data_IF_949333048228
#
_entry.id   IF_949333048228
#
_cell.length_a   1.000
_cell.length_b   1.000
_cell.length_c   1.000
_cell.angle_alpha   90.00
_cell.angle_beta   90.00
_cell.angle_gamma   90.00
#
_symmetry.space_group_name_H-M   'P 1'
#
loop_
_entity.id
_entity.type
_entity.pdbx_description
1 polymer ?
#
# COMPACT_ATOMS: atom_id res chain seq x y z
N UNK A 1 -7.54 -7.25 -15.03
CA UNK A 1 -6.50 -8.59 -13.94
C UNK A 1 -6.30 -9.75 -15.06
N UNK A 2 -6.53 -10.23 -15.81
CA UNK A 2 -5.73 -11.12 -16.86
C UNK A 2 -4.12 -10.93 -16.72
N UNK A 3 -3.96 -9.54 -17.69
CA UNK A 3 -2.92 -9.28 -18.33
C UNK A 3 -1.96 -8.73 -16.80
N UNK A 4 -2.57 -8.52 -15.67
CA UNK A 4 -1.29 -8.32 -14.26
C UNK A 4 -0.78 -9.52 -13.96
N UNK A 5 -1.71 -10.93 -14.03
CA UNK A 5 -1.70 -12.28 -13.48
C UNK A 5 -0.52 -13.25 -14.87
N UNK A 6 -0.61 -12.86 -15.94
CA UNK A 6 0.00 -13.29 -16.80
C UNK A 6 1.50 -12.81 -16.71
N UNK A 7 1.42 -11.56 -16.22
CA UNK A 7 3.04 -10.66 -15.79
C UNK A 7 3.63 -11.22 -14.55
N UNK A 8 2.55 -12.30 -13.95
CA UNK A 8 3.52 -12.66 -12.31
C UNK A 8 2.59 -12.30 -11.43
N UNK A 9 1.82 -10.85 -11.16
CA UNK A 9 1.16 -10.62 -10.15
C UNK A 9 0.45 -11.25 -9.89
N UNK A 10 0.55 -11.21 -8.40
CA UNK A 10 -0.28 -12.27 -7.92
C UNK A 10 -1.04 -11.43 -6.75
N UNK A 11 -1.12 -10.10 -6.22
CA UNK A 11 -1.48 -9.46 -5.03
C UNK A 11 -2.53 -8.58 -5.85
N UNK A 12 -3.93 -8.55 -5.91
CA UNK A 12 -4.96 -7.55 -5.52
C UNK A 12 -5.83 -7.08 -5.15
N UNK A 13 -5.63 -5.59 -4.57
CA UNK A 13 -6.79 -4.96 -3.69
C UNK A 13 -8.10 -4.51 -4.31
N UNK A 14 -9.23 -5.11 -3.75
CA UNK A 14 -10.44 -5.14 -4.33
C UNK A 14 -10.83 -5.05 -6.11
N UNK A 15 -10.62 -6.62 -6.23
CA UNK A 15 -11.46 -6.47 -7.64
C UNK A 15 -12.22 -7.53 -7.38
N UNK A 16 -13.53 -7.70 -7.78
CA UNK A 16 -14.17 -8.50 -8.57
C UNK A 16 -13.55 -9.96 -9.88
N UNK A 17 -13.45 -11.33 -8.79
CA UNK A 17 -12.87 -11.90 -9.62
C UNK A 17 -13.24 -12.48 -10.45
N UNK A 18 -13.41 -11.94 -12.11
CA UNK A 18 -14.03 -12.88 -13.29
C UNK A 18 -12.67 -14.03 -14.39
N UNK A 19 -12.60 -15.22 -13.76
CA UNK A 19 -11.91 -16.09 -14.28
C UNK A 19 -10.49 -16.10 -14.56
N UNK A 20 -9.66 -15.75 -13.37
CA UNK A 20 -8.38 -15.42 -12.93
C UNK A 20 -8.09 -16.58 -12.17
N UNK A 21 -7.34 -17.69 -12.95
CA UNK A 21 -6.54 -18.70 -12.54
C UNK A 21 -7.16 -19.11 -10.92
N UNK A 22 -6.28 -20.28 -10.47
CA UNK A 22 -6.50 -20.84 -9.48
C UNK A 22 -6.69 -19.92 -7.94
N UNK A 23 -7.68 -20.17 -7.12
CA UNK A 23 -7.63 -19.27 -5.85
C UNK A 23 -6.54 -19.51 -5.19
N UNK A 24 -5.46 -20.37 -4.65
CA UNK A 24 -4.52 -20.60 -4.02
C UNK A 24 -3.49 -20.36 -4.87
N UNK A 25 -3.71 -19.30 -6.14
CA UNK A 25 -2.16 -18.77 -6.52
C UNK A 25 -2.60 -17.31 -6.44
N UNK A 26 -3.67 -16.64 -6.03
CA UNK A 26 -3.99 -14.97 -6.05
C UNK A 26 -3.39 -14.94 -4.53
N UNK A 27 -3.38 -13.73 -4.22
CA UNK A 27 -3.48 -12.99 -3.07
C UNK A 27 -4.31 -12.05 -3.40
N UNK A 28 -5.88 -11.98 -2.13
CA UNK A 28 -7.03 -10.58 -2.67
C UNK A 28 -6.90 -10.16 -1.51
N UNK A 29 -7.01 -8.84 -1.46
CA UNK A 29 -7.00 -8.21 -0.39
C UNK A 29 -8.17 -7.19 -0.25
N UNK A 30 -9.03 -6.48 0.74
CA UNK A 30 -9.84 -5.75 0.76
C UNK A 30 -10.13 -4.89 1.76
N UNK A 31 -10.90 -3.66 1.89
CA UNK A 31 -10.88 -2.92 3.37
C UNK A 31 -12.26 -2.62 3.72
N UNK A 32 -12.36 -2.87 5.47
CA UNK A 32 -13.65 -2.24 5.38
C UNK A 32 -13.14 -1.30 6.45
N UNK A 33 -14.26 -0.36 6.36
CA UNK A 33 -14.22 1.56 6.66
C UNK A 33 -14.74 1.16 8.12
N UNK A 34 -15.57 0.95 8.37
CA UNK A 34 -16.20 1.61 9.85
C UNK A 34 -16.92 0.26 10.64
N UNK A 35 -16.69 0.68 11.89
CA UNK A 35 -17.33 0.22 13.23
C UNK A 35 -17.04 -1.16 13.56
N UNK A 36 -17.05 -1.66 14.80
CA UNK A 36 -17.00 -2.70 16.06
C UNK A 36 -17.28 -3.99 15.27
N UNK A 37 -17.12 -4.81 16.57
CA UNK A 37 -17.45 -6.03 16.16
C UNK A 37 -18.24 -6.68 14.99
N UNK A 38 -19.56 -6.55 15.09
CA UNK A 38 -20.94 -6.58 14.03
C UNK A 38 -20.41 -6.10 12.79
N UNK A 39 -19.51 -4.68 12.55
CA UNK A 39 -19.56 -4.37 11.27
C UNK A 39 -18.33 -5.25 10.19
N UNK A 40 -17.32 -5.58 10.97
CA UNK A 40 -16.28 -6.22 10.35
C UNK A 40 -16.54 -7.33 9.62
N UNK A 41 -17.89 -8.60 10.50
CA UNK A 41 -18.30 -9.33 9.90
C UNK A 41 -19.11 -8.65 8.63
N UNK A 42 -20.43 -8.03 9.27
CA UNK A 42 -21.40 -8.19 8.09
C UNK A 42 -20.45 -6.76 6.67
N UNK A 43 -19.39 -6.37 7.01
CA UNK A 43 -19.03 -5.87 5.61
C UNK A 43 -18.46 -6.24 4.88
N UNK A 44 -17.44 -7.92 5.88
CA UNK A 44 -16.66 -8.68 5.04
C UNK A 44 -17.36 -9.51 4.55
N UNK A 45 -18.41 -10.63 4.97
CA UNK A 45 -19.57 -11.43 4.79
C UNK A 45 -20.16 -10.66 2.90
N UNK A 46 -20.42 -9.44 3.22
CA UNK A 46 -21.27 -8.82 1.67
C UNK A 46 -19.92 -8.54 0.69
N UNK A 47 -19.03 -8.15 1.24
CA UNK A 47 -17.50 -8.24 0.30
C UNK A 47 -17.21 -9.42 -0.07
N UNK A 48 -17.00 -10.94 0.58
CA UNK A 48 -17.23 -11.88 0.30
C UNK A 48 -18.30 -12.25 -1.01
N UNK A 49 -19.74 -11.85 -0.64
CA UNK A 49 -20.44 -12.50 -1.52
C UNK A 49 -20.55 -11.58 -2.59
N UNK A 50 -20.34 -10.28 -2.59
CA UNK A 50 -19.71 -9.26 -4.18
C UNK A 50 -18.75 -10.14 -5.06
N UNK A 51 -17.66 -10.59 -4.27
CA UNK A 51 -16.30 -11.13 -4.94
C UNK A 51 -16.53 -12.64 -5.55
N UNK A 52 -17.58 -13.61 -5.07
CA UNK A 52 -17.87 -14.77 -5.11
C UNK A 52 -16.68 -15.34 -4.38
N UNK A 53 -16.09 -15.36 -3.65
CA UNK A 53 -15.35 -15.45 -2.79
C UNK A 53 -15.80 -16.56 -1.68
N UNK A 54 -14.99 -17.49 -0.38
CA UNK A 54 -15.28 -17.72 0.46
C UNK A 54 -14.53 -17.41 1.17
N UNK A 55 -12.92 -17.20 1.01
CA UNK A 55 -12.42 -15.95 2.08
C UNK A 55 -11.18 -15.35 1.18
N UNK A 56 -10.47 -14.25 1.76
CA UNK A 56 -9.67 -13.55 1.65
C UNK A 56 -8.38 -13.32 2.14
N UNK A 57 -6.93 -13.23 1.67
CA UNK A 57 -5.97 -13.45 2.01
C UNK A 57 -6.05 -12.31 3.29
N UNK A 58 -6.08 -11.46 3.28
CA UNK A 58 -5.70 -10.05 4.04
C UNK A 58 -7.05 -9.06 3.98
N UNK A 59 -7.31 -8.93 5.10
CA UNK A 59 -8.72 -7.93 5.51
C UNK A 59 -7.66 -6.49 5.89
N UNK A 60 -8.28 -5.69 5.79
CA UNK A 60 -7.32 -4.22 5.91
C UNK A 60 -8.70 -3.61 6.89
N UNK A 61 -8.24 -2.87 8.59
CA UNK A 61 -8.75 -2.14 8.43
C UNK A 61 -8.32 -0.61 7.67
N UNK A 62 -9.52 0.19 6.86
CA UNK A 62 -9.20 1.08 6.13
C UNK A 62 -8.53 2.70 6.87
N UNK A 63 -8.95 2.92 8.10
CA UNK A 63 -8.32 4.01 8.62
C UNK A 63 -8.62 3.34 10.32
N UNK A 64 -7.67 4.46 11.30
CA UNK A 64 -8.32 4.19 12.67
C UNK A 64 -9.94 4.44 12.76
N UNK A 65 -10.53 3.84 13.49
CA UNK A 65 -11.75 4.42 14.13
C UNK A 65 -11.53 5.16 15.47
N UNK A 66 -11.58 6.27 15.63
CA UNK A 66 -11.49 7.27 17.13
C UNK A 66 -12.74 6.61 18.32
N UNK A 67 -14.36 6.08 17.57
CA UNK A 67 -14.89 6.00 18.52
C UNK A 67 -14.91 4.54 18.87
N UNK A 68 -14.33 3.54 18.40
CA UNK A 68 -14.00 2.30 18.12
C UNK A 68 -12.99 1.97 19.11
N UNK A 69 -12.81 1.18 20.61
CA UNK A 69 -11.33 0.95 21.41
C UNK A 69 -11.30 -0.29 20.53
N UNK A 70 -8.95 -0.01 20.08
CA UNK A 70 -7.83 -1.07 19.31
C UNK A 70 -8.78 -2.23 19.76
N UNK A 71 -8.65 -2.79 20.75
CA UNK A 71 -9.24 -4.21 21.71
C UNK A 71 -10.35 -4.49 20.69
N UNK A 72 -11.61 -3.93 20.97
CA UNK A 72 -12.50 -4.53 20.25
C UNK A 72 -12.14 -4.73 18.79
N UNK A 73 -11.53 -4.02 17.83
CA UNK A 73 -11.07 -4.04 16.67
C UNK A 73 -10.20 -5.21 16.16
N UNK A 74 -9.12 -5.20 17.00
CA UNK A 74 -8.58 -6.45 17.27
C UNK A 74 -9.06 -8.01 17.52
N UNK A 75 -10.01 -7.70 18.41
CA UNK A 75 -10.83 -8.91 18.64
C UNK A 75 -11.96 -9.00 17.21
N UNK A 76 -12.40 -7.91 16.30
CA UNK A 76 -13.00 -8.15 15.33
C UNK A 76 -12.05 -8.98 14.27
N UNK A 77 -11.24 -8.50 14.22
CA UNK A 77 -10.12 -9.44 12.75
C UNK A 77 -10.05 -10.95 13.18
N UNK A 78 -9.64 -10.75 14.77
CA UNK A 78 -9.26 -12.20 14.80
C UNK A 78 -10.43 -13.18 14.91
N UNK A 79 -11.83 -12.64 14.85
CA UNK A 79 -12.85 -13.42 14.97
C UNK A 79 -12.74 -14.18 13.45
N UNK A 80 -12.98 -13.16 12.67
CA UNK A 80 -13.49 -13.40 11.01
C UNK A 80 -12.16 -14.28 10.58
N UNK A 81 -11.03 -14.19 11.25
CA UNK A 81 -10.14 -14.99 10.71
C UNK A 81 -10.29 -16.54 11.11
N UNK A 82 -10.74 -16.99 12.27
CA UNK A 82 -10.91 -17.83 12.96
C UNK A 82 -12.35 -18.88 12.27
N UNK A 83 -13.01 -17.90 11.98
CA UNK A 83 -13.91 -18.51 11.33
C UNK A 83 -13.83 -18.14 9.58
N UNK A 84 -12.44 -18.34 8.82
CA UNK A 84 -12.06 -18.87 7.72
C UNK A 84 -12.59 -17.41 7.19
N UNK A 85 -12.44 -17.08 6.80
CA UNK A 85 -13.27 -15.30 6.33
C UNK A 85 -12.31 -14.96 5.66
N UNK A 86 -10.94 -14.66 6.26
CA UNK A 86 -9.87 -14.20 6.02
C UNK A 86 -8.82 -14.66 6.39
N UNK A 87 -7.81 -14.75 5.82
CA UNK A 87 -6.38 -15.34 6.67
C UNK A 87 -5.73 -14.42 7.19
N UNK A 88 -5.61 -13.39 6.96
CA UNK A 88 -4.56 -12.54 7.65
C UNK A 88 -5.25 -11.29 7.53
N UNK A 89 -5.00 -10.15 8.53
CA UNK A 89 -5.53 -8.58 8.67
C UNK A 89 -4.34 -7.84 8.77
N UNK A 90 -4.37 -6.41 8.07
CA UNK A 90 -3.56 -5.31 8.34
C UNK A 90 -4.40 -4.26 8.42
N UNK A 91 -3.42 -3.31 8.63
CA UNK A 91 -3.83 -1.88 8.38
C UNK A 91 -3.94 -0.45 7.76
N UNK A 92 -4.46 0.31 7.06
CA UNK A 92 -4.32 1.36 6.50
C UNK A 92 -4.67 2.34 6.96
N UNK A 93 -3.51 3.32 7.02
CA UNK A 93 -3.24 5.02 7.40
C UNK A 93 -3.47 5.20 9.24
N UNK A 94 -2.83 4.27 9.57
CA UNK A 94 -2.27 4.01 11.39
C UNK A 94 -1.39 4.07 11.64
N UNK A 95 -1.46 5.15 12.71
CA UNK A 95 0.11 5.70 13.14
C UNK A 95 0.81 4.19 13.74
N UNK A 96 2.07 4.82 13.61
CA UNK A 96 2.69 4.00 14.07
C UNK A 96 2.78 3.54 15.45
N UNK A 97 1.96 3.99 16.79
CA UNK A 97 1.49 3.74 18.19
C UNK A 97 -0.02 3.43 17.84
N UNK A 98 -0.73 3.90 16.91
CA UNK A 98 -2.08 2.60 16.64
C UNK A 98 -1.66 0.91 16.32
N UNK A 99 -0.63 0.57 15.53
CA UNK A 99 -0.47 -0.50 15.17
C UNK A 99 0.21 -1.33 16.44
N UNK A 100 1.53 -0.53 16.98
CA UNK A 100 1.99 -0.99 18.55
C UNK A 100 1.00 -1.04 19.24
N UNK A 101 0.07 -0.40 19.59
CA UNK A 101 -0.71 -0.93 20.39
C UNK A 101 -2.08 -1.80 19.72
N UNK A 102 -2.45 -2.28 18.88
CA UNK A 102 -2.76 -2.83 18.57
C UNK A 102 -2.11 -4.34 18.63
N UNK A 103 -1.05 -4.38 18.14
CA UNK A 103 0.23 -5.77 18.23
C UNK A 103 -0.05 -6.32 20.24
N UNK A 104 0.21 -4.89 20.88
CA UNK A 104 0.26 -4.86 22.41
C UNK A 104 -1.04 -5.92 22.81
N UNK A 105 -2.44 -5.47 22.40
CA UNK A 105 -3.63 -5.94 22.54
C UNK A 105 -3.34 -7.20 22.05
N UNK A 106 -3.07 -7.77 20.84
CA UNK A 106 -3.33 -8.95 20.96
C UNK A 106 -2.35 -10.31 21.22
N UNK A 107 -0.86 -9.30 21.90
CA UNK A 107 -0.08 -10.11 22.67
C UNK A 107 -0.67 -10.59 23.96
N UNK A 108 -1.30 -9.34 24.34
CA UNK A 108 -1.80 -9.72 26.02
C UNK A 108 -3.01 -10.45 26.00
N UNK A 109 -4.23 -10.40 24.99
CA UNK A 109 -5.49 -11.05 25.09
C UNK A 109 -5.62 -12.53 24.02
N UNK A 110 -4.45 -13.15 23.61
CA UNK A 110 -3.60 -13.62 22.86
C UNK A 110 -4.45 -13.81 21.56
N UNK A 111 -4.43 -12.58 20.73
CA UNK A 111 -5.55 -12.80 19.35
C UNK A 111 -4.46 -12.60 18.26
N UNK A 112 -4.95 -12.80 17.09
CA UNK A 112 -4.11 -12.14 15.93
C UNK A 112 -3.48 -10.75 15.62
N UNK A 113 -2.27 -10.55 15.75
CA UNK A 113 -1.97 -9.40 15.19
C UNK A 113 -2.05 -8.96 14.14
N UNK A 114 -1.31 -7.79 13.53
CA UNK A 114 -1.71 -7.29 12.10
C UNK A 114 -0.56 -7.55 11.29
N UNK A 115 -0.55 -7.60 10.11
CA UNK A 115 0.47 -8.44 9.65
C UNK A 115 1.47 -7.14 8.91
N UNK A 116 0.94 -6.69 8.02
CA UNK A 116 0.97 -5.40 6.88
C UNK A 116 0.43 -3.89 7.72
N UNK A 117 0.79 -2.71 7.46
CA UNK A 117 0.38 -1.67 7.13
C UNK A 117 0.24 -1.15 5.36
N UNK A 118 -1.03 -0.79 4.77
CA UNK A 118 -1.32 -0.53 3.70
C UNK A 118 -1.05 1.31 3.74
N UNK A 119 0.29 1.95 3.64
CA UNK A 119 0.76 3.47 3.62
C UNK A 119 0.80 4.05 2.24
N UNK A 120 -0.07 4.95 2.22
CA UNK A 120 0.51 6.23 1.01
C UNK A 120 2.17 6.43 1.16
N UNK A 121 3.14 6.11 -0.57
CA UNK A 121 4.26 6.08 -0.57
C UNK A 121 4.40 6.54 -1.87
N UNK A 122 5.01 8.03 -2.92
CA UNK A 122 5.35 8.67 -3.47
C UNK A 122 5.92 9.57 -3.05
N UNK A 123 7.57 10.21 -4.49
CA UNK A 123 8.51 11.09 -4.51
C UNK A 123 7.44 12.15 -3.63
N UNK A 124 6.56 12.47 -3.61
CA UNK A 124 6.14 13.56 -2.91
C UNK A 124 5.84 13.17 -1.58
N UNK A 125 5.71 12.04 -1.32
CA UNK A 125 4.72 11.89 0.50
C UNK A 125 5.87 10.80 0.84
N UNK A 126 6.51 10.62 2.02
CA UNK A 126 7.76 10.06 1.94
C UNK A 126 7.90 10.33 3.69
N UNK A 127 6.90 10.52 4.12
CA UNK A 127 6.95 10.98 5.27
C UNK A 127 4.90 10.97 5.78
N UNK A 128 4.75 10.82 7.22
CA UNK A 128 3.22 10.96 6.66
C UNK A 128 2.54 12.08 7.41
N UNK A 129 2.86 13.07 6.58
CA UNK A 129 3.15 14.64 7.19
C UNK A 129 1.92 15.22 6.16
N UNK A 130 0.69 15.92 6.17
CA UNK A 130 0.10 16.33 5.94
C UNK A 130 0.87 17.80 6.25
N UNK A 131 0.62 19.09 4.79
CA UNK A 131 0.35 20.46 5.29
C UNK A 131 0.53 20.72 3.58
N UNK A 132 -0.15 22.35 3.30
CA UNK A 132 -0.34 22.80 2.48
C UNK A 132 -0.17 22.45 0.66
N UNK A 133 -1.69 22.15 0.58
CA UNK A 133 -1.65 22.03 -0.70
C UNK A 133 -1.55 22.79 -2.12
N UNK A 134 -2.03 24.52 -1.69
CA UNK A 134 -1.87 25.88 -2.51
C UNK A 134 -0.40 25.71 -3.20
N UNK A 135 0.52 25.89 -2.69
CA UNK A 135 2.04 26.37 -2.31
C UNK A 135 2.31 25.09 -3.10
N UNK A 136 2.31 23.69 -3.12
CA UNK A 136 2.46 22.48 -3.41
C UNK A 136 2.05 22.04 -5.15
N UNK A 137 1.04 22.65 -5.07
CA UNK A 137 0.45 22.67 -6.80
C UNK A 137 1.70 23.15 -7.92
N UNK A 138 1.95 24.44 -7.37
CA UNK A 138 3.21 25.30 -8.21
C UNK A 138 4.28 24.08 -8.26
N UNK A 139 4.71 23.50 -6.96
CA UNK A 139 5.69 23.03 -6.83
C UNK A 139 6.28 21.73 -7.04
N UNK A 140 4.90 21.15 -7.12
CA UNK A 140 4.58 20.10 -8.25
C UNK A 140 5.41 20.22 -9.56
N UNK A 141 4.70 20.87 -10.26
CA UNK A 141 5.05 21.16 -11.20
C UNK A 141 6.20 21.10 -11.96
N UNK A 142 6.65 22.17 -11.22
CA UNK A 142 8.55 22.41 -11.74
C UNK A 142 9.27 20.89 -11.20
N UNK A 143 8.69 20.68 -10.01
CA UNK A 143 9.52 19.43 -10.03
C UNK A 143 9.08 18.27 -10.69
N UNK A 144 7.96 18.11 -11.07
CA UNK A 144 7.83 17.03 -12.34
C UNK A 144 8.21 16.70 -13.94
N UNK A 145 8.45 18.45 -13.76
CA UNK A 145 9.54 19.17 -15.10
C UNK A 145 11.24 18.64 -14.42
N UNK A 146 11.44 18.60 -13.60
CA UNK A 146 12.85 18.15 -13.58
C UNK A 146 12.81 16.88 -13.31
N UNK A 147 11.87 16.40 -12.75
CA UNK A 147 11.97 14.47 -13.22
C UNK A 147 11.70 14.28 -13.81
N UNK A 148 11.12 14.48 -14.74
CA UNK A 148 10.68 14.30 -16.66
C UNK A 148 12.25 14.19 -17.08
N UNK A 149 13.00 15.13 -16.74
CA UNK A 149 14.52 15.34 -17.99
C UNK A 149 15.48 14.03 -16.83
N UNK A 150 15.09 13.94 -15.72
CA UNK A 150 15.87 12.61 -15.32
C UNK A 150 15.02 10.91 -15.81
N UNK A 151 14.07 11.03 -16.03
CA UNK A 151 13.52 10.05 -16.85
C UNK A 151 13.34 9.57 -18.48
N UNK A 152 13.57 10.88 -18.68
CA UNK A 152 14.02 10.94 -20.37
C UNK A 152 15.80 10.36 -20.41
N UNK A 153 16.34 10.78 -19.43
CA UNK A 153 17.56 10.63 -19.74
C UNK A 153 18.11 9.39 -19.22
N UNK A 154 16.99 8.16 -18.57
CA UNK A 154 17.14 6.91 -18.19
C UNK A 154 15.88 6.02 -19.10
N UNK A 155 15.68 6.52 -19.84
CA UNK A 155 15.22 6.10 -21.49
C UNK A 155 13.52 5.18 -20.76
N UNK A 156 12.94 6.17 -19.91
CA UNK A 156 11.84 5.61 -19.16
C UNK A 156 10.74 6.85 -18.95
N UNK A 157 9.76 6.42 -18.58
CA UNK A 157 8.16 7.44 -18.74
C UNK A 157 8.76 7.80 -16.78
N UNK A 158 7.58 8.73 -16.55
CA UNK A 158 7.73 9.48 -14.92
C UNK A 158 7.43 8.71 -14.56
N UNK A 159 5.98 7.92 -14.94
CA UNK A 159 5.56 6.50 -14.31
C UNK A 159 6.40 5.66 -13.87
N UNK A 160 7.05 5.32 -14.61
CA UNK A 160 8.16 4.11 -14.57
C UNK A 160 9.25 4.37 -13.99
N UNK A 161 9.37 5.92 -13.91
CA UNK A 161 10.72 6.11 -12.73
C UNK A 161 10.24 5.98 -10.99
N UNK A 162 8.55 6.51 -11.10
CA UNK A 162 8.44 6.90 -9.98
C UNK A 162 8.03 5.30 -9.18
N UNK A 163 7.59 4.73 -9.86
CA UNK A 163 6.83 3.53 -9.06
C UNK A 163 8.69 2.67 -9.25
N UNK A 164 9.34 2.39 -10.20
CA UNK A 164 10.74 2.13 -9.36
C UNK A 164 11.38 2.75 -8.52
N UNK A 165 11.50 3.84 -8.44
CA UNK A 165 11.40 4.48 -6.85
C UNK A 165 11.01 3.79 -5.69
N UNK A 166 9.74 3.86 -5.82
CA UNK A 166 8.78 3.23 -4.72
C UNK A 166 9.16 1.60 -4.03
N UNK A 167 9.72 0.95 -5.45
CA UNK A 167 10.23 -0.39 -5.40
C UNK A 167 11.33 -0.54 -4.50
N UNK A 168 12.44 0.34 -4.79
CA UNK A 168 13.77 0.65 -4.53
C UNK A 168 13.90 0.39 -2.83
N UNK A 169 12.86 0.46 -2.19
CA UNK A 169 13.10 0.55 -0.81
C UNK A 169 12.79 -0.80 -0.07
N UNK A 170 13.92 -1.53 0.28
CA UNK A 170 13.96 -3.15 0.99
C UNK A 170 12.56 -3.05 2.03
N UNK A 171 12.14 -1.94 2.40
CA UNK A 171 11.03 -1.80 3.28
C UNK A 171 9.65 -1.53 2.84
N UNK A 172 9.71 -1.87 1.62
CA UNK A 172 7.77 -1.90 0.50
C UNK A 172 8.27 -3.23 -0.08
N UNK A 173 7.53 -3.84 0.25
CA UNK A 173 6.50 -5.54 0.38
C UNK A 173 6.24 -5.57 -1.06
N UNK A 174 4.87 -4.46 -1.27
CA UNK A 174 4.36 -3.88 -2.81
C UNK A 174 4.10 -2.88 -2.97
N UNK A 175 4.24 -2.34 -4.31
CA UNK A 175 3.38 -1.24 -4.72
C UNK A 175 2.37 -1.75 -5.48
N UNK A 176 1.01 -0.81 -5.07
CA UNK A 176 -0.43 -1.12 -5.45
C UNK A 176 -0.22 -0.04 -6.48
N UNK A 177 -0.45 -0.82 -7.63
CA UNK A 177 -0.39 0.00 -9.29
C UNK A 177 -2.03 0.50 -9.77
N UNK A 178 -2.14 1.67 -9.89
CA UNK A 178 -3.80 2.27 -10.16
C UNK A 178 -3.43 2.22 -12.08
N UNK A 179 -4.40 1.81 -12.89
CA UNK A 179 -4.83 2.23 -14.35
C UNK A 179 -5.90 1.59 -14.68
N UNK A 180 -6.25 2.60 -15.11
CA UNK A 180 -7.49 3.33 -16.29
C UNK A 180 -7.41 2.50 -17.52
N UNK A 181 -6.60 2.56 -18.16
CA UNK A 181 -6.50 1.35 -19.35
C UNK A 181 -5.14 0.99 -19.78
N UNK A 182 -5.15 -0.22 -20.21
CA UNK A 182 -4.69 -1.68 -20.40
C UNK A 182 -2.72 -1.14 -20.93
N UNK A 183 -2.89 -0.25 -21.43
CA UNK A 183 -1.73 0.48 -22.04
C UNK A 183 -0.74 1.75 -20.24
N UNK A 184 -1.80 1.75 -19.78
CA UNK A 184 -1.08 2.38 -18.47
C UNK A 184 -0.64 0.67 -17.51
N UNK A 185 -1.12 -0.11 -17.37
CA UNK A 185 -0.62 -1.45 -16.56
C UNK A 185 0.33 -2.08 -17.47
N UNK A 186 0.45 -1.67 -18.37
CA UNK A 186 1.62 -2.51 -19.18
C UNK A 186 2.87 -1.78 -19.16
N UNK A 187 2.84 -0.17 -19.09
CA UNK A 187 3.46 0.84 -18.97
C UNK A 187 3.91 0.37 -17.64
N UNK A 188 3.25 0.64 -16.26
CA UNK A 188 3.60 0.34 -14.91
C UNK A 188 4.28 -0.85 -14.92
N UNK A 189 3.68 -1.61 -14.77
CA UNK A 189 5.05 -3.30 -15.00
C UNK A 189 6.10 -3.19 -15.69
N UNK A 190 6.61 -2.54 -16.59
CA UNK A 190 7.82 -2.06 -17.30
C UNK A 190 8.62 -1.83 -16.23
N UNK A 191 8.07 -0.85 -15.37
CA UNK A 191 8.94 0.24 -13.96
C UNK A 191 9.72 -0.82 -13.67
N UNK A 192 9.69 -2.39 -13.72
CA UNK A 192 10.64 -3.07 -13.01
C UNK A 192 12.13 -3.13 -13.58
N UNK A 193 12.10 -3.14 -14.74
CA UNK A 193 13.15 -2.64 -15.71
C UNK A 193 13.78 -1.31 -15.72
N UNK A 194 13.56 -0.20 -14.77
CA UNK A 194 14.29 0.43 -14.47
C UNK A 194 15.36 1.09 -13.13
N UNK A 195 14.41 0.12 -12.30
CA UNK A 195 15.12 -0.67 -11.00
C UNK A 195 16.77 -0.34 -10.65
N UNK A 196 17.08 -1.32 -11.72
CA UNK A 196 18.46 -1.22 -11.99
C UNK A 196 19.20 -0.30 -12.57
N UNK A 197 18.46 0.54 -12.96
CA UNK A 197 19.31 2.19 -13.58
C UNK A 197 19.08 2.84 -12.26
N UNK A 198 18.53 2.81 -11.44
CA UNK A 198 18.63 3.62 -10.09
C UNK A 198 19.67 3.56 -9.51
N UNK A 199 20.80 3.95 -9.90
CA UNK A 199 22.23 4.09 -8.92
C UNK A 199 22.05 5.53 -7.88
N UNK A 200 23.14 5.05 -6.91
CA UNK A 200 23.51 6.25 -6.03
C UNK A 200 23.08 7.57 -6.58
N UNK A 201 24.07 8.10 -7.88
CA UNK A 201 23.94 9.19 -7.79
C UNK A 201 22.59 9.67 -8.62
N UNK A 202 21.66 9.12 -9.21
CA UNK A 202 20.58 9.94 -9.51
C UNK A 202 19.93 9.27 -8.54
N UNK A 203 19.86 8.70 -7.46
CA UNK A 203 19.30 9.11 -6.42
C UNK A 203 19.42 10.19 -5.50
N UNK A 204 20.57 10.39 -5.50
CA UNK A 204 20.98 11.99 -4.97
C UNK A 204 20.43 13.20 -5.92
N UNK A 205 20.73 12.69 -6.56
CA UNK A 205 20.17 13.89 -7.54
C UNK A 205 18.38 14.19 -7.96
N UNK A 206 17.56 12.77 -7.40
CA UNK A 206 16.12 12.73 -7.32
C UNK A 206 15.88 13.33 -5.71
N UNK A 207 16.84 13.17 -4.89
CA UNK A 207 16.58 13.44 -3.67
C UNK A 207 16.81 15.12 -3.66
N UNK A 208 17.75 15.52 -4.20
CA UNK A 208 17.80 16.99 -4.61
C UNK A 208 16.69 17.78 -5.19
N UNK A 209 16.48 17.15 -6.16
CA UNK A 209 15.42 17.59 -6.84
C UNK A 209 13.72 18.00 -5.83
N UNK A 210 13.78 16.87 -5.11
CA UNK A 210 12.47 16.84 -4.26
C UNK A 210 12.33 17.85 -3.18
N UNK A 211 13.55 17.75 -2.35
CA UNK A 211 13.98 18.46 -1.17
C UNK A 211 13.04 17.77 0.22
N UNK A 212 12.99 16.50 0.08
CA UNK A 212 12.20 16.16 1.10
C UNK A 212 12.42 15.35 1.80
N UNK A 213 13.91 15.04 1.47
CA UNK A 213 14.57 13.78 2.39
C UNK A 213 13.96 13.70 3.46
N UNK A 214 13.41 12.57 4.28
CA UNK A 214 13.11 12.33 5.17
C UNK A 214 14.43 12.30 6.40
N UNK A 215 14.17 13.36 7.61
CA UNK A 215 15.41 13.23 8.55
C UNK A 215 15.53 12.20 9.51
N UNK A 216 17.14 11.74 8.92
CA UNK A 216 17.47 10.17 9.36
C UNK A 216 17.65 10.33 11.04
N UNK A 217 17.21 9.69 12.60
CA UNK A 217 17.97 10.14 13.56
C UNK A 217 19.87 9.58 13.38
N UNK A 218 19.85 9.30 12.34
CA UNK A 218 21.48 9.19 12.33
C UNK A 218 22.11 10.59 11.87
N UNK A 219 21.78 11.99 11.32
CA UNK A 219 21.92 13.27 11.13
C UNK A 219 21.90 14.05 12.05
N UNK A 220 20.83 13.57 13.32
CA UNK A 220 21.04 14.53 14.34
C UNK A 220 22.09 13.75 15.57
N UNK A 221 22.70 13.44 15.30
CA UNK A 221 24.16 12.96 16.46
C UNK A 221 25.91 13.46 15.49
N UNK A 222 25.37 14.33 14.67
CA UNK A 222 26.79 14.90 13.80
C UNK A 222 26.89 16.27 14.35
#
# INVERSE_FOLDING_TARGET
MTLAYENGINLFDTAEVYNAGKRSSLVITTKIFWGGNCVYEIGLRASLERLQLEYIDVIFANRPDPNTPIEETVRAMTHVINHGMAMYWGTSRWTSMEIMEAYSVARQFNQIPPICEQAEYHMFQREKVEVQLPDLFHKIGELTFKLQAVAERLGCTLSQLAIAWCLRNEGVNAVLLGASRIDQLLENIRAIRVLPKLSLPILSEIDNILGNRPYSKKDLRS
#
